data_IF_782208281861
#
_entry.id   IF_782208281861
#
_cell.length_a   1.000
_cell.length_b   1.000
_cell.length_c   1.000
_cell.angle_alpha   90.00
_cell.angle_beta   90.00
_cell.angle_gamma   90.00
#
_symmetry.space_group_name_H-M   'P 1'
#
loop_
_entity.id
_entity.type
_entity.pdbx_description
1 polymer ?
#
# COMPACT_ATOMS: atom_id res chain seq x y z
N UNK A 1 -2.97 -14.59 22.41
CA UNK A 1 -4.73 -15.05 21.77
C UNK A 1 -5.19 -13.85 21.63
N UNK A 2 -4.88 -13.39 19.96
CA UNK A 2 -5.18 -11.67 20.10
C UNK A 2 -6.50 -12.73 18.96
N UNK A 3 -7.31 -12.31 19.16
CA UNK A 3 -8.39 -12.49 18.84
C UNK A 3 -8.65 -11.42 17.73
N UNK A 4 -8.23 -11.90 16.38
CA UNK A 4 -8.38 -10.63 15.01
C UNK A 4 -9.95 -10.67 14.95
N UNK A 5 -10.83 -9.74 15.70
CA UNK A 5 -11.95 -9.50 15.77
C UNK A 5 -12.31 -8.71 14.04
N UNK A 6 -12.25 -9.71 12.90
CA UNK A 6 -12.50 -8.89 11.53
C UNK A 6 -13.67 -8.04 12.19
N UNK A 7 -13.41 -6.61 12.50
CA UNK A 7 -14.37 -5.87 12.85
C UNK A 7 -15.54 -5.87 11.39
N UNK A 8 -16.92 -7.02 11.89
CA UNK A 8 -18.28 -6.82 11.06
C UNK A 8 -18.09 -5.32 10.80
N UNK A 9 -18.67 -4.92 10.01
CA UNK A 9 -19.54 -3.39 9.37
C UNK A 9 -21.01 -4.02 10.01
N UNK A 10 -20.79 -3.18 11.21
CA UNK A 10 -22.32 -3.46 12.16
C UNK A 10 -23.79 -3.43 10.70
N UNK A 11 -23.84 -4.07 9.92
CA UNK A 11 -24.58 -4.06 9.00
C UNK A 11 -25.13 -4.71 8.53
N UNK A 12 -26.56 -5.16 8.10
CA UNK A 12 -27.48 -6.13 7.70
C UNK A 12 -26.60 -6.88 6.25
N UNK A 13 -26.28 -7.76 5.57
CA UNK A 13 -25.55 -8.51 5.17
C UNK A 13 -26.81 -8.28 3.89
N UNK A 14 -26.29 -7.78 2.75
CA UNK A 14 -26.65 -7.62 1.05
C UNK A 14 -27.82 -8.94 0.75
N UNK A 15 -28.67 -8.93 1.00
CA UNK A 15 -30.48 -9.49 0.70
C UNK A 15 -30.08 -10.10 -0.70
N UNK A 16 -31.07 -11.20 -0.85
CA UNK A 16 -30.96 -12.11 -1.95
C UNK A 16 -31.30 -11.42 -3.26
N UNK A 17 -32.33 -10.42 -3.13
CA UNK A 17 -32.57 -9.11 -4.22
C UNK A 17 -31.61 -8.64 -4.42
N UNK A 18 -30.41 -7.98 -3.94
CA UNK A 18 -29.48 -7.09 -4.60
C UNK A 18 -28.21 -8.10 -4.73
N UNK A 19 -28.07 -9.47 -3.95
CA UNK A 19 -26.46 -10.35 -4.85
C UNK A 19 -27.55 -10.39 -6.45
N UNK A 20 -28.80 -10.79 -6.63
CA UNK A 20 -29.24 -11.40 -8.11
C UNK A 20 -28.72 -9.85 -9.06
N UNK A 21 -28.85 -8.39 -8.63
CA UNK A 21 -28.90 -7.77 -9.37
C UNK A 21 -27.33 -6.89 -9.60
N UNK A 22 -26.92 -6.92 -8.25
CA UNK A 22 -25.16 -7.02 -8.41
C UNK A 22 -24.85 -8.42 -9.45
N UNK A 23 -25.40 -9.33 -9.32
CA UNK A 23 -24.72 -10.55 -10.14
C UNK A 23 -25.39 -10.02 -12.12
N UNK A 24 -26.14 -9.33 -12.49
CA UNK A 24 -26.80 -9.14 -13.35
C UNK A 24 -26.51 -7.71 -13.47
N UNK A 25 -25.71 -7.11 -12.70
CA UNK A 25 -24.92 -5.48 -13.43
C UNK A 25 -23.44 -5.74 -13.94
N UNK A 26 -22.97 -6.73 -13.11
CA UNK A 26 -21.69 -6.85 -13.32
C UNK A 26 -21.43 -7.82 -14.38
N UNK A 27 -22.77 -8.23 -15.06
CA UNK A 27 -22.31 -8.90 -16.55
C UNK A 27 -22.63 -7.92 -17.89
N UNK A 28 -23.37 -7.03 -17.66
CA UNK A 28 -23.49 -5.98 -18.54
C UNK A 28 -22.88 -4.86 -18.43
N UNK A 29 -22.45 -4.79 -17.39
CA UNK A 29 -22.04 -3.33 -17.11
C UNK A 29 -20.33 -3.16 -17.20
N UNK A 30 -19.62 -1.99 -17.91
CA UNK A 30 -18.50 -2.24 -18.37
C UNK A 30 -17.30 -1.49 -16.90
N UNK A 31 -16.38 -2.30 -17.10
CA UNK A 31 -15.56 -2.02 -15.93
C UNK A 31 -13.98 -1.70 -15.68
N UNK A 32 -13.70 -0.91 -16.84
CA UNK A 32 -12.55 -0.64 -17.83
C UNK A 32 -11.23 -0.09 -16.82
N UNK A 33 -11.86 0.92 -16.08
CA UNK A 33 -10.88 1.77 -15.20
C UNK A 33 -10.67 0.22 -13.96
N UNK A 34 -11.36 -0.46 -13.37
CA UNK A 34 -11.10 -1.70 -12.60
C UNK A 34 -10.05 -3.00 -13.30
N UNK A 35 -10.59 -2.86 -14.12
CA UNK A 35 -10.29 -3.65 -15.36
C UNK A 35 -8.30 -3.62 -15.26
N UNK A 36 -8.39 -2.21 -15.38
CA UNK A 36 -6.69 -2.30 -15.55
C UNK A 36 -5.84 -2.41 -14.76
N UNK A 37 -6.30 -2.56 -13.75
CA UNK A 37 -5.82 -3.00 -12.28
C UNK A 37 -4.69 -4.20 -12.85
N UNK A 38 -2.90 -3.90 -12.56
CA UNK A 38 -2.03 -4.70 -13.16
C UNK A 38 -1.13 -5.33 -11.83
N UNK A 39 -1.27 -4.41 -10.51
CA UNK A 39 -0.50 -4.68 -10.03
C UNK A 39 -0.81 -5.15 -8.43
N UNK A 40 -0.63 -5.76 -7.63
CA UNK A 40 -1.02 -5.93 -6.21
C UNK A 40 0.14 -5.63 -5.16
N UNK A 41 0.00 -5.46 -4.71
CA UNK A 41 1.04 -4.72 -3.36
C UNK A 41 1.21 -4.68 -2.26
N UNK A 42 2.01 -5.13 -1.39
CA UNK A 42 1.14 -4.95 0.40
C UNK A 42 2.46 -4.39 1.10
N UNK A 43 2.16 -3.27 1.66
CA UNK A 43 2.93 -2.42 3.04
C UNK A 43 2.48 -1.86 3.81
N UNK A 44 2.87 -1.06 4.84
CA UNK A 44 2.37 -0.46 5.51
C UNK A 44 2.32 1.11 5.27
N UNK A 45 1.01 2.04 5.75
CA UNK A 45 1.00 3.21 5.61
C UNK A 45 0.80 3.34 7.48
N UNK A 46 1.22 4.96 7.40
CA UNK A 46 1.28 5.32 8.65
C UNK A 46 1.41 6.71 8.63
N UNK A 47 0.22 7.30 9.99
CA UNK A 47 -0.14 8.55 9.83
C UNK A 47 0.88 10.08 10.36
N UNK A 48 0.77 10.92 8.56
CA UNK A 48 1.58 11.74 8.87
C UNK A 48 1.75 12.51 10.37
N UNK A 49 0.49 12.66 10.70
CA UNK A 49 0.37 13.95 12.43
C UNK A 49 0.70 12.36 13.28
N UNK A 50 0.69 11.06 13.56
CA UNK A 50 1.18 9.87 14.46
C UNK A 50 1.42 9.00 14.04
N UNK A 51 2.75 8.99 13.63
CA UNK A 51 3.73 7.79 13.21
C UNK A 51 3.42 6.73 13.76
N UNK A 52 2.85 6.79 15.26
CA UNK A 52 3.38 5.46 16.25
C UNK A 52 2.18 4.62 15.72
N UNK A 53 0.98 5.04 14.26
CA UNK A 53 -0.18 4.51 14.59
C UNK A 53 0.06 3.93 12.56
N UNK A 54 0.11 2.96 12.78
CA UNK A 54 0.39 2.28 10.97
C UNK A 54 -0.47 1.40 10.80
N UNK A 55 -1.13 1.07 9.44
CA UNK A 55 -2.20 0.31 8.85
C UNK A 55 -1.78 -0.38 7.62
N UNK A 56 -1.85 -1.51 7.71
CA UNK A 56 -1.66 -2.34 6.49
C UNK A 56 -2.56 -2.41 5.51
N UNK A 57 -1.89 -2.31 3.89
CA UNK A 57 -2.19 -1.36 3.10
C UNK A 57 -2.52 -2.26 1.69
N UNK A 58 -3.07 -2.57 0.88
CA UNK A 58 -3.14 -3.47 0.07
C UNK A 58 -3.70 -2.64 -1.21
N UNK A 59 -2.33 -2.65 -2.23
CA UNK A 59 -2.62 -1.44 -2.91
C UNK A 59 -2.93 -2.30 -4.36
N UNK A 60 -4.11 -1.65 -5.01
CA UNK A 60 -4.13 -2.30 -6.33
C UNK A 60 -4.12 -1.14 -7.38
N UNK A 61 -3.20 -1.37 -8.00
CA UNK A 61 -2.65 -0.70 -8.74
C UNK A 61 -2.88 -0.35 -10.48
N UNK A 62 -2.70 0.77 -10.92
CA UNK A 62 -2.93 0.48 -13.02
C UNK A 62 -1.46 1.65 -13.12
N UNK A 63 -0.79 1.69 -14.27
CA UNK A 63 -0.45 2.79 -14.63
C UNK A 63 -1.22 3.68 -15.43
N UNK A 64 -1.19 4.86 -15.81
CA UNK A 64 -1.28 5.61 -16.49
C UNK A 64 -0.81 6.03 -17.31
N UNK A 65 0.53 6.29 -17.21
CA UNK A 65 1.36 6.41 -17.89
C UNK A 65 3.04 5.67 -17.20
N UNK A 66 3.97 5.92 -18.22
CA UNK A 66 5.45 6.07 -17.68
C UNK A 66 5.65 6.36 -16.25
N UNK A 67 5.23 7.67 -16.40
CA UNK A 67 5.29 8.61 -15.44
C UNK A 67 4.41 8.61 -13.79
N UNK A 68 3.41 8.11 -14.37
CA UNK A 68 2.06 8.47 -12.98
C UNK A 68 1.36 6.84 -12.91
N UNK A 69 1.48 6.13 -11.65
CA UNK A 69 0.71 5.28 -11.49
C UNK A 69 -0.39 6.01 -10.16
N UNK A 70 -1.75 4.92 -10.47
CA UNK A 70 -2.42 5.25 -9.48
C UNK A 70 -2.81 3.92 -8.44
N UNK A 71 -3.51 3.75 -7.91
CA UNK A 71 -3.61 2.51 -6.74
C UNK A 71 -4.84 3.06 -6.13
N UNK A 72 -6.00 2.09 -6.10
CA UNK A 72 -6.70 2.08 -4.66
C UNK A 72 -6.45 1.35 -3.56
N UNK A 73 -6.66 1.25 -2.52
CA UNK A 73 -6.06 0.94 -0.94
C UNK A 73 -7.33 0.16 -0.68
N UNK A 74 -7.37 -0.96 0.01
CA UNK A 74 -8.23 -1.73 0.59
C UNK A 74 -7.03 -2.68 2.43
N UNK A 75 -8.19 -2.38 3.08
CA UNK A 75 -7.53 -2.85 4.54
C UNK A 75 -7.20 -4.53 4.50
N UNK A 76 -7.53 -5.46 3.34
CA UNK A 76 -7.12 -6.47 3.45
C UNK A 76 -7.31 -7.39 1.97
N UNK A 77 -6.88 -8.41 1.23
CA UNK A 77 -7.05 -9.09 0.20
C UNK A 77 -7.69 -9.77 0.00
N UNK A 78 -9.31 -9.80 1.08
CA UNK A 78 -10.48 -10.61 1.09
C UNK A 78 -11.51 -9.74 0.36
N UNK A 79 -12.64 -10.57 -0.37
CA UNK A 79 -13.40 -10.46 -0.95
C UNK A 79 -14.28 -8.73 -0.33
N UNK A 80 -14.39 -9.19 0.72
CA UNK A 80 -15.10 -8.12 1.34
C UNK A 80 -14.38 -7.18 2.35
N UNK A 81 -13.31 -6.64 1.58
CA UNK A 81 -12.06 -6.15 2.34
C UNK A 81 -13.10 -4.13 2.07
N UNK A 82 -12.65 -3.59 2.69
CA UNK A 82 -13.31 -2.00 2.84
C UNK A 82 -12.38 -1.26 2.23
N UNK A 83 -12.93 -0.29 1.40
CA UNK A 83 -11.55 0.67 0.42
C UNK A 83 -11.27 1.76 1.63
N UNK A 84 -9.93 1.69 1.59
CA UNK A 84 -9.34 2.70 2.95
C UNK A 84 -9.28 4.04 2.47
N UNK A 85 -8.52 3.75 1.26
CA UNK A 85 -8.22 5.27 0.71
C UNK A 85 -7.45 5.09 -1.13
N UNK A 86 -6.66 5.97 -1.21
CA UNK A 86 -6.15 6.06 -2.70
C UNK A 86 -4.50 6.57 -2.33
N UNK A 87 -3.47 5.93 -3.94
CA UNK A 87 -2.56 6.53 -3.85
C UNK A 87 -2.31 7.02 -5.07
N UNK A 88 -1.34 7.96 -5.10
CA UNK A 88 -0.48 8.13 -6.66
C UNK A 88 0.72 8.20 -6.86
N UNK A 89 1.52 7.45 -7.38
CA UNK A 89 2.59 7.18 -7.44
C UNK A 89 3.50 8.25 -8.72
N UNK A 90 4.41 9.05 -8.36
CA UNK A 90 5.24 9.65 -9.77
C UNK A 90 6.52 9.63 -10.05
N UNK A 91 7.36 9.32 -10.92
CA UNK A 91 8.60 9.48 -11.27
C UNK A 91 9.31 11.01 -10.46
N UNK A 92 10.70 10.76 -9.99
CA UNK A 92 11.55 11.82 -9.96
C UNK A 92 11.17 13.13 -10.76
N UNK A 93 11.37 12.93 -12.05
CA UNK A 93 11.11 13.84 -12.68
C UNK A 93 10.00 14.90 -12.51
N UNK A 94 8.47 13.97 -12.75
CA UNK A 94 6.95 14.56 -12.38
C UNK A 94 7.24 15.75 -11.02
N UNK A 95 7.90 14.97 -9.51
CA UNK A 95 8.19 15.32 -8.35
C UNK A 95 9.29 16.47 -8.67
N UNK A 96 10.04 16.89 -9.56
CA UNK A 96 10.90 18.25 -8.73
C UNK A 96 10.11 19.07 -9.47
N UNK A 97 8.88 18.54 -10.39
CA UNK A 97 7.94 19.86 -11.07
C UNK A 97 7.10 20.45 -10.12
N UNK A 98 7.18 19.65 -9.03
CA UNK A 98 5.76 19.83 -7.74
C UNK A 98 6.77 21.36 -7.09
N UNK A 99 5.60 21.98 -6.71
CA UNK A 99 5.64 23.36 -5.89
C UNK A 99 6.13 22.71 -4.22
N UNK A 100 7.08 23.63 -4.25
CA UNK A 100 7.66 23.02 -2.36
C UNK A 100 6.74 22.46 -1.73
N UNK A 101 5.33 23.54 -1.05
CA UNK A 101 4.87 22.90 -0.33
C UNK A 101 3.88 21.55 -0.58
N UNK A 102 3.64 21.25 -1.99
CA UNK A 102 3.10 20.25 -2.19
C UNK A 102 4.15 18.91 -2.05
N UNK A 103 5.85 18.59 -2.33
CA UNK A 103 6.28 17.74 -2.55
C UNK A 103 6.54 17.56 -0.83
N UNK A 104 5.82 18.24 0.24
CA UNK A 104 6.18 17.54 1.13
C UNK A 104 5.19 16.42 2.07
N UNK A 105 4.29 16.81 1.32
CA UNK A 105 2.99 15.88 0.75
C UNK A 105 3.05 14.38 0.49
N UNK A 106 4.39 14.31 -0.16
CA UNK A 106 4.85 13.26 -0.95
C UNK A 106 5.76 12.39 0.33
N UNK A 107 6.00 10.50 0.13
CA UNK A 107 6.80 9.85 0.24
C UNK A 107 7.66 9.19 -0.56
N UNK A 108 8.94 8.64 -0.30
CA UNK A 108 9.60 7.68 -0.67
C UNK A 108 9.91 6.42 -0.27
N UNK A 109 9.96 5.88 -1.18
CA UNK A 109 9.65 4.29 -1.33
C UNK A 109 11.00 3.32 -1.14
N UNK A 110 12.08 4.09 -1.00
CA UNK A 110 13.25 3.80 -0.75
C UNK A 110 13.45 3.10 0.25
N UNK A 111 12.90 3.04 1.47
CA UNK A 111 13.13 2.34 3.11
C UNK A 111 12.00 0.89 2.86
N UNK A 112 11.13 0.96 2.24
CA UNK A 112 9.62 0.06 2.04
C UNK A 112 10.39 -1.25 1.26
N UNK A 113 11.17 -0.48 0.00
CA UNK A 113 12.04 -1.78 -0.90
C UNK A 113 12.85 -2.18 -0.23
N UNK A 114 14.20 -1.67 0.41
CA UNK A 114 15.32 -1.93 1.16
C UNK A 114 14.95 -2.70 2.00
N UNK A 115 14.03 -2.44 3.33
CA UNK A 115 13.85 -2.99 4.50
C UNK A 115 12.93 -4.11 4.03
N UNK A 116 12.67 -4.48 2.82
CA UNK A 116 11.50 -6.02 2.25
C UNK A 116 10.25 -5.75 3.17
N UNK A 117 9.82 -4.85 3.36
CA UNK A 117 8.49 -4.63 3.72
C UNK A 117 7.32 -4.37 2.72
N UNK A 118 7.99 -3.16 1.87
CA UNK A 118 6.81 -3.46 0.36
C UNK A 118 7.08 -5.04 -0.02
N UNK A 119 5.88 -5.92 -0.49
CA UNK A 119 5.51 -6.92 -1.05
C UNK A 119 5.09 -7.08 -2.11
N UNK A 120 4.60 -7.95 -3.14
CA UNK A 120 3.66 -8.20 -4.46
C UNK A 120 3.36 -9.52 -3.63
N UNK A 121 2.50 -9.62 -3.22
CA UNK A 121 1.96 -10.80 -2.74
C UNK A 121 1.59 -11.95 -3.77
N UNK A 122 2.16 -13.19 -3.40
CA UNK A 122 2.01 -14.43 -4.69
C UNK A 122 0.49 -14.96 -4.33
N UNK A 123 -0.50 -15.04 -5.02
CA UNK A 123 -1.63 -15.38 -4.85
C UNK A 123 -1.44 -17.12 -4.29
N UNK A 124 -2.64 -17.58 -2.85
CA UNK A 124 -2.73 -18.77 -2.81
C UNK A 124 -2.67 -19.81 -3.93
N UNK A 125 -3.94 -19.70 -4.89
CA UNK A 125 -4.00 -20.52 -5.88
C UNK A 125 -3.45 -20.20 -6.88
N UNK A 126 -2.27 -19.43 -7.21
CA UNK A 126 -1.20 -19.08 -8.18
C UNK A 126 -0.28 -20.55 -8.21
N UNK A 127 -0.51 -21.29 -9.64
CA UNK A 127 0.23 -22.22 -10.54
C UNK A 127 1.61 -21.59 -10.73
N UNK A 128 2.26 -20.43 -10.78
CA UNK A 128 3.47 -19.43 -11.13
C UNK A 128 4.51 -20.28 -9.85
N UNK A 129 5.55 -20.60 -10.08
CA UNK A 129 6.85 -20.99 -9.28
C UNK A 129 7.38 -20.04 -8.85
N UNK A 130 7.55 -20.32 -7.15
CA UNK A 130 7.98 -19.10 -6.55
C UNK A 130 8.97 -18.33 -7.00
N UNK A 131 10.39 -19.03 -7.36
CA UNK A 131 11.25 -18.20 -8.15
C UNK A 131 10.85 -17.46 -9.57
N UNK A 132 9.91 -17.70 -9.97
CA UNK A 132 9.59 -17.19 -11.94
C UNK A 132 8.55 -15.62 -10.91
N UNK A 133 7.79 -16.01 -9.78
CA UNK A 133 6.90 -14.89 -8.84
C UNK A 133 8.25 -13.82 -8.27
N UNK A 134 8.98 -14.35 -7.40
CA UNK A 134 9.82 -13.75 -6.92
C UNK A 134 10.97 -12.79 -7.69
N UNK A 135 11.33 -13.34 -8.95
CA UNK A 135 12.04 -12.57 -10.23
C UNK A 135 10.88 -11.19 -10.83
N UNK A 136 9.61 -11.79 -10.97
CA UNK A 136 8.75 -10.55 -10.92
C UNK A 136 8.50 -9.26 -10.20
N UNK A 137 8.53 -10.08 -8.60
CA UNK A 137 8.75 -8.89 -7.25
C UNK A 137 9.94 -8.55 -7.80
N UNK A 138 11.26 -8.60 -7.96
CA UNK A 138 12.37 -7.82 -7.88
C UNK A 138 11.83 -7.08 -8.92
N UNK A 139 11.10 -7.10 -10.18
CA UNK A 139 11.68 -6.25 -11.26
C UNK A 139 10.47 -4.87 -11.05
N UNK A 140 8.96 -5.54 -10.38
CA UNK A 140 8.79 -4.43 -9.12
C UNK A 140 9.02 -2.94 -8.87
N UNK A 141 10.05 -3.97 -7.34
CA UNK A 141 10.82 -3.29 -6.61
C UNK A 141 11.89 -2.12 -7.59
N UNK A 142 12.72 -2.75 -8.48
CA UNK A 142 13.75 -2.25 -9.17
C UNK A 142 12.83 -0.97 -9.86
N UNK A 143 11.47 -0.96 -10.07
CA UNK A 143 10.94 0.25 -10.37
C UNK A 143 10.56 1.08 -9.32
N UNK A 144 9.59 0.79 -8.14
CA UNK A 144 9.17 1.55 -7.00
C UNK A 144 9.99 2.25 -7.06
N UNK A 145 11.10 1.42 -5.93
CA UNK A 145 12.04 2.44 -5.24
C UNK A 145 12.47 3.57 -5.91
N UNK A 146 12.17 3.78 -7.14
CA UNK A 146 12.33 5.60 -7.33
C UNK A 146 11.29 6.18 -6.96
N UNK A 147 10.11 5.64 -6.96
CA UNK A 147 9.17 6.71 -6.85
C UNK A 147 8.98 7.08 -6.15
N UNK A 148 7.61 8.57 -5.86
CA UNK A 148 7.55 9.26 -4.78
C UNK A 148 5.92 8.48 -4.65
N UNK A 149 5.02 9.00 -3.55
CA UNK A 149 4.28 8.46 -3.22
C UNK A 149 3.36 9.62 -2.34
N UNK A 150 2.00 9.73 -3.07
CA UNK A 150 0.96 10.62 -2.19
C UNK A 150 0.14 9.91 -1.91
N UNK A 151 -0.30 9.43 -0.64
CA UNK A 151 -1.67 8.84 0.05
C UNK A 151 -2.50 9.10 0.73
N UNK A 152 -3.61 9.11 0.43
CA UNK A 152 -4.82 9.67 1.95
C UNK A 152 -5.44 8.21 1.65
N UNK A 153 -5.52 8.06 3.36
CA UNK A 153 -6.57 7.27 3.98
C UNK A 153 -8.26 7.84 4.11
N UNK A 154 -9.24 7.59 3.44
CA UNK A 154 -10.49 8.06 3.83
C UNK A 154 -11.12 7.35 5.01
N UNK A 155 -10.72 6.03 5.42
CA UNK A 155 -11.53 5.15 6.38
C UNK A 155 -10.24 4.98 7.60
N UNK A 156 -10.49 5.04 8.76
CA UNK A 156 -9.65 5.44 9.75
C UNK A 156 -10.03 3.56 10.74
N UNK A 157 -9.55 2.53 9.74
CA UNK A 157 -9.94 1.62 10.06
C UNK A 157 -9.17 0.52 11.49
N UNK A 158 -8.09 1.06 11.61
CA UNK A 158 -7.42 0.97 13.15
C UNK A 158 -7.98 1.48 14.26
N UNK A 159 -8.73 2.74 13.99
CA UNK A 159 -9.39 3.29 15.68
C UNK A 159 -10.99 2.23 15.08
N UNK A 160 -11.12 1.40 14.76
CA UNK A 160 -12.30 0.26 14.49
C UNK A 160 -13.70 1.08 13.92
N UNK A 161 -13.47 2.17 13.57
CA UNK A 161 -14.46 3.42 12.74
C UNK A 161 -15.37 2.34 11.87
N UNK A 162 -16.67 2.00 12.07
CA UNK A 162 -17.81 0.92 11.66
C UNK A 162 -18.27 1.81 10.02
N UNK A 163 -17.69 3.13 10.07
CA UNK A 163 -18.44 3.91 8.42
C UNK A 163 -16.63 4.73 8.19
N UNK A 164 -16.43 5.44 7.45
CA UNK A 164 -15.58 6.74 7.05
C UNK A 164 -16.18 7.39 8.25
N UNK A 165 -15.12 7.69 8.99
CA UNK A 165 -15.13 9.16 10.09
C UNK A 165 -14.26 10.12 9.87
N UNK A 166 -14.67 11.39 9.53
CA UNK A 166 -13.98 12.72 9.60
C UNK A 166 -13.28 13.08 8.52
N UNK A 167 -12.16 13.71 8.10
CA UNK A 167 -11.60 13.99 6.82
C UNK A 167 -10.41 12.99 6.40
N UNK A 168 -9.89 13.04 5.57
CA UNK A 168 -8.90 12.63 4.71
C UNK A 168 -7.74 12.39 5.91
N UNK A 169 -6.79 12.08 5.82
CA UNK A 169 -5.76 11.43 6.32
C UNK A 169 -4.60 11.06 5.35
N UNK A 170 -3.47 12.18 5.63
CA UNK A 170 -2.40 11.98 5.08
C UNK A 170 -1.81 11.08 5.30
N UNK A 171 -1.20 10.04 4.83
CA UNK A 171 -0.56 8.65 4.71
C UNK A 171 0.61 8.94 4.44
N UNK A 172 1.99 8.30 5.25
CA UNK A 172 3.27 8.30 4.72
C UNK A 172 3.86 6.79 4.97
N UNK A 173 5.14 6.64 4.96
CA UNK A 173 5.72 5.55 4.73
C UNK A 173 6.69 5.38 5.92
N UNK A 174 7.41 4.40 6.55
CA UNK A 174 8.81 4.57 7.25
C UNK A 174 9.83 4.78 6.73
N UNK A 175 10.76 5.17 6.96
CA UNK A 175 11.68 5.94 6.17
C UNK A 175 13.03 4.68 6.97
N UNK A 176 12.83 4.25 8.48
CA UNK A 176 13.92 3.45 9.21
C UNK A 176 13.02 2.36 9.85
N UNK A 177 13.88 2.01 10.57
CA UNK A 177 13.05 0.28 11.86
C UNK A 177 12.80 1.46 12.88
N UNK A 178 11.82 1.56 13.22
CA UNK A 178 11.46 2.03 14.49
C UNK A 178 11.30 0.53 15.27
N UNK A 179 10.73 1.00 16.72
CA UNK A 179 10.08 -0.24 17.11
C UNK A 179 8.65 -0.95 16.51
N UNK A 180 8.01 0.29 16.24
CA UNK A 180 6.34 0.21 15.50
C UNK A 180 6.85 -0.84 13.74
N UNK A 181 7.70 0.06 13.18
CA UNK A 181 7.68 -0.89 12.12
C UNK A 181 8.37 -2.79 12.24
N UNK A 182 9.27 -2.79 13.64
CA UNK A 182 9.71 -4.34 13.47
C UNK A 182 8.40 -4.83 14.31
N UNK A 183 7.46 -4.48 14.87
CA UNK A 183 6.46 -5.16 15.21
C UNK A 183 5.01 -5.45 14.39
N UNK A 184 5.23 -4.66 13.25
CA UNK A 184 3.87 -4.57 12.11
C UNK A 184 4.57 -5.33 11.20
N UNK A 185 5.97 -5.68 10.70
CA UNK A 185 6.42 -6.00 9.59
C UNK A 185 6.70 -7.18 10.16
N UNK A 186 6.83 -7.90 11.87
CA UNK A 186 6.29 -9.39 11.86
C UNK A 186 5.48 -10.02 11.90
N UNK A 187 3.96 -8.97 12.36
CA UNK A 187 2.61 -9.35 12.40
C UNK A 187 2.23 -9.79 10.63
N UNK A 188 2.93 -9.26 9.87
CA UNK A 188 2.52 -9.20 8.36
C UNK A 188 3.56 -10.63 8.28
N UNK A 189 4.84 -10.41 8.30
CA UNK A 189 5.53 -11.85 8.07
C UNK A 189 4.51 -13.27 8.38
N UNK A 190 4.49 -13.23 9.37
CA UNK A 190 3.65 -14.70 9.64
C UNK A 190 2.04 -14.44 9.54
N UNK A 191 1.38 -13.75 9.21
CA UNK A 191 0.22 -13.54 8.11
C UNK A 191 0.22 -13.78 6.44
N UNK A 192 1.58 -13.60 5.93
CA UNK A 192 1.66 -13.81 4.39
C UNK A 192 2.68 -14.67 4.17
N UNK A 193 3.82 -15.59 5.35
CA UNK A 193 4.15 -16.67 5.24
C UNK A 193 5.80 -16.20 4.40
N UNK A 194 5.97 -15.29 4.48
CA UNK A 194 7.24 -13.81 4.24
C UNK A 194 8.61 -13.84 5.26
N UNK A 195 9.55 -13.59 4.74
CA UNK A 195 10.21 -12.76 5.61
C UNK A 195 10.95 -11.93 5.53
N UNK A 196 10.88 -10.67 5.47
CA UNK A 196 11.16 -9.34 5.07
C UNK A 196 12.81 -8.96 5.11
N UNK A 197 13.41 -9.48 5.97
CA UNK A 197 15.00 -10.07 5.87
C UNK A 197 15.25 -10.67 5.11
N UNK A 198 14.69 -11.68 4.22
CA UNK A 198 14.88 -12.67 3.38
C UNK A 198 14.94 -11.39 2.05
N UNK A 199 13.61 -10.50 1.84
CA UNK A 199 13.76 -9.73 0.66
C UNK A 199 14.51 -8.64 0.98
N UNK A 200 14.97 -7.98 1.73
CA UNK A 200 16.14 -7.22 2.24
C UNK A 200 17.02 -7.36 1.42
N UNK A 201 17.67 -8.60 1.87
CA UNK A 201 18.81 -9.54 1.49
C UNK A 201 19.13 -9.46 0.06
N UNK A 202 17.93 -10.10 -0.92
CA UNK A 202 18.01 -10.48 -2.25
C UNK A 202 17.48 -8.56 -3.07
N UNK A 203 17.19 -7.68 -2.16
CA UNK A 203 16.69 -6.33 -2.92
C UNK A 203 18.39 -6.11 -2.67
N UNK A 204 19.36 -6.34 -2.01
CA UNK A 204 20.45 -5.22 -1.37
C UNK A 204 21.16 -5.06 -2.54
N UNK A 205 21.17 -5.73 -3.86
CA UNK A 205 21.91 -4.85 -5.37
C UNK A 205 21.19 -3.82 -5.60
N UNK A 206 19.86 -3.30 -5.71
CA UNK A 206 19.02 -2.40 -6.49
C UNK A 206 19.88 -1.16 -5.71
N UNK A 207 20.16 -0.42 -6.55
CA UNK A 207 20.86 1.13 -6.22
C UNK A 207 19.91 1.45 -5.93
N UNK A 208 20.16 2.30 -4.46
CA UNK A 208 19.24 3.51 -3.87
C UNK A 208 19.41 4.73 -4.18
N UNK A 209 18.31 5.42 -5.09
CA UNK A 209 17.63 7.06 -4.99
C UNK A 209 18.01 7.58 -4.60
N UNK A 210 18.83 8.98 -4.82
CA UNK A 210 19.05 9.82 -3.82
C UNK A 210 17.35 10.50 -3.45
N UNK A 211 17.10 10.54 -2.41
CA UNK A 211 15.44 10.73 -2.22
C UNK A 211 15.92 12.81 -1.93
N UNK A 212 14.99 13.08 -2.24
CA UNK A 212 14.26 15.07 -2.63
C UNK A 212 14.64 15.16 -1.02
N UNK A 213 15.16 15.98 -0.85
CA UNK A 213 14.97 16.88 1.32
C UNK A 213 14.01 17.14 1.46
N UNK A 214 12.38 17.27 0.33
CA UNK A 214 11.60 17.86 0.82
C UNK A 214 10.32 16.56 0.86
N UNK A 215 10.82 15.23 0.54
CA UNK A 215 9.62 14.15 0.57
C UNK A 215 10.21 13.32 1.98
N UNK A 216 9.19 12.78 2.79
CA UNK A 216 8.84 12.48 3.63
C UNK A 216 9.17 13.59 4.90
N UNK A 217 8.74 14.30 5.07
CA UNK A 217 8.63 15.37 5.71
C UNK A 217 7.94 15.54 6.91
N UNK A 218 7.25 14.86 6.93
CA UNK A 218 6.87 13.91 8.48
C UNK A 218 8.17 13.42 9.69
N UNK A 219 9.10 13.06 8.87
CA UNK A 219 10.58 12.38 9.80
C UNK A 219 11.85 13.38 9.88
N UNK A 220 10.95 14.32 11.27
CA UNK A 220 12.01 15.00 11.93
C UNK A 220 13.39 14.52 11.91
N UNK A 221 13.47 12.96 12.38
CA UNK A 221 14.66 12.47 12.72
C UNK A 221 15.79 12.56 11.31
N UNK A 222 15.30 13.31 10.08
CA UNK A 222 16.40 13.91 9.56
C UNK A 222 16.78 15.19 9.63
N UNK A 223 16.35 16.21 10.36
CA UNK A 223 16.41 17.30 10.27
C UNK A 223 17.68 17.48 11.62
N UNK A 224 18.06 16.40 12.38
CA UNK A 224 19.16 16.11 13.24
C UNK A 224 20.67 15.77 12.62
#
# INVERSE_FOLDING_TARGET
MSTNTAHSIANEPVDAKDAILETGASIIQDFEPVNNICAHLNAYHIYADDPSRAVEAQHYCTHISKDVRQCIIYDSPEKNARLIGVEYMITPRLYEELPPDERKLWHSHVFEVKSGQLIMPQPKASLTPAKVWEAAELKEMEEVIGLYGKTYHLWQVDRGDAVPLGPPKLMMSFTHATENFKKVVQDRDEKWGVDHEEKARSRAYIPEPKVHPDADAWDHSKLA
#
